data_IF_417275593717
#
_entry.id   IF_417275593717
#
_cell.length_a   1.000
_cell.length_b   1.000
_cell.length_c   1.000
_cell.angle_alpha   90.00
_cell.angle_beta   90.00
_cell.angle_gamma   90.00
#
_symmetry.space_group_name_H-M   'P 1'
#
loop_
_entity.id
_entity.type
_entity.pdbx_description
1 polymer ?
#
# COMPACT_ATOMS: atom_id res chain seq x y z
N UNK A 1 -13.30 -28.97 18.98
CA UNK A 1 -13.41 -29.61 17.86
C UNK A 1 -12.53 -30.51 17.70
N UNK A 2 -13.14 -32.03 17.76
CA UNK A 2 -12.67 -33.57 18.01
C UNK A 2 -12.31 -33.79 16.52
N UNK A 3 -11.24 -34.45 16.23
CA UNK A 3 -10.58 -34.73 15.01
C UNK A 3 -11.20 -36.36 15.16
N UNK A 4 -11.96 -36.70 14.88
CA UNK A 4 -11.98 -38.43 14.83
C UNK A 4 -11.29 -38.81 13.65
N UNK A 5 -9.91 -39.72 13.88
CA UNK A 5 -9.52 -40.36 13.07
C UNK A 5 -9.98 -41.27 12.35
N UNK A 6 -10.45 -41.84 11.57
CA UNK A 6 -11.02 -42.87 10.57
C UNK A 6 -9.51 -44.03 10.37
N UNK A 7 -9.30 -44.89 10.92
CA UNK A 7 -7.97 -45.43 10.58
C UNK A 7 -7.55 -46.66 9.01
N UNK A 8 -8.84 -45.95 7.83
CA UNK A 8 -8.90 -47.24 6.94
C UNK A 8 -8.38 -46.15 5.79
N UNK A 9 -7.55 -45.01 6.03
CA UNK A 9 -6.94 -44.41 4.88
C UNK A 9 -5.68 -45.38 4.26
N UNK A 10 -5.74 -46.37 3.17
CA UNK A 10 -4.40 -46.45 2.20
C UNK A 10 -3.26 -45.46 2.55
N UNK A 11 -2.01 -46.41 2.61
CA UNK A 11 -1.01 -45.68 2.03
C UNK A 11 -0.84 -44.96 1.22
N UNK A 12 -0.97 -43.73 1.05
CA UNK A 12 -1.50 -42.83 0.33
C UNK A 12 -1.42 -41.25 1.41
N UNK A 13 -0.53 -40.35 0.59
CA UNK A 13 -0.35 -39.30 1.30
C UNK A 13 -2.60 -38.57 1.44
N UNK A 14 -2.49 -38.02 2.87
CA UNK A 14 -3.65 -37.84 3.40
C UNK A 14 -3.30 -35.77 3.33
N UNK A 15 -3.77 -35.29 1.57
CA UNK A 15 -3.08 -34.15 1.51
C UNK A 15 -4.78 -33.23 2.18
N UNK A 16 -4.23 -33.04 3.51
CA UNK A 16 -5.50 -31.53 4.28
C UNK A 16 -4.99 -30.44 3.62
N UNK A 17 -6.22 -29.92 2.48
CA UNK A 17 -6.33 -29.04 1.69
C UNK A 17 -6.94 -27.93 2.91
N UNK A 18 -6.04 -27.16 3.75
CA UNK A 18 -6.64 -26.23 4.67
C UNK A 18 -6.76 -24.82 3.91
N UNK A 19 -7.82 -25.18 2.92
CA UNK A 19 -8.31 -23.40 2.88
C UNK A 19 -8.29 -22.19 3.60
N UNK A 20 -7.36 -21.64 3.39
CA UNK A 20 -7.10 -20.24 4.23
C UNK A 20 -8.26 -19.12 3.52
N UNK A 21 -9.05 -19.08 3.69
CA UNK A 21 -9.97 -17.75 3.18
C UNK A 21 -9.84 -16.79 3.67
N UNK A 22 -8.38 -16.35 4.03
CA UNK A 22 -7.63 -15.42 4.58
C UNK A 22 -8.46 -14.28 3.50
N UNK A 23 -9.39 -13.18 3.56
CA UNK A 23 -8.97 -11.97 2.38
C UNK A 23 -7.23 -11.33 2.50
N UNK A 24 -6.84 -11.19 1.57
CA UNK A 24 -5.54 -10.50 1.56
C UNK A 24 -5.54 -8.85 0.51
N UNK A 25 -5.17 -8.29 2.06
CA UNK A 25 -5.39 -6.29 1.75
C UNK A 25 -4.35 -6.08 1.37
N UNK A 26 -3.31 -5.74 0.40
CA UNK A 26 -2.09 -4.68 -0.48
C UNK A 26 -2.14 -3.57 0.06
N UNK A 27 -1.64 -2.90 1.33
CA UNK A 27 -1.75 -2.07 2.43
C UNK A 27 -0.20 -1.00 2.06
N UNK A 28 0.66 -1.18 1.18
CA UNK A 28 1.45 -0.79 1.11
C UNK A 28 2.02 -1.03 -0.50
N UNK A 29 2.84 -0.49 -1.06
CA UNK A 29 3.53 0.05 -2.03
C UNK A 29 4.22 -1.28 -2.78
N UNK A 30 5.51 -1.69 -1.07
CA UNK A 30 6.19 -3.21 -2.10
C UNK A 30 5.91 -4.63 -1.39
N UNK A 31 6.20 -5.53 -2.11
CA UNK A 31 5.75 -6.87 -1.73
C UNK A 31 5.88 -7.02 -0.73
N UNK A 32 4.53 -7.83 -0.59
CA UNK A 32 4.55 -8.47 1.12
C UNK A 32 4.22 -7.27 2.36
N UNK A 33 3.71 -6.60 1.73
CA UNK A 33 2.59 -5.56 2.55
C UNK A 33 1.44 -5.53 2.95
N UNK A 34 1.03 -6.54 2.67
CA UNK A 34 -0.25 -7.12 3.22
C UNK A 34 -0.93 -7.49 4.43
N UNK A 35 -2.22 -7.32 4.56
CA UNK A 35 -2.95 -7.51 5.61
C UNK A 35 -4.00 -8.73 5.30
N UNK A 36 -3.89 -9.68 6.03
CA UNK A 36 -4.75 -10.96 6.05
C UNK A 36 -5.85 -10.83 7.02
N UNK A 37 -7.02 -10.92 6.32
CA UNK A 37 -8.47 -11.14 7.44
C UNK A 37 -8.72 -12.29 7.52
N UNK A 38 -8.83 -13.15 8.02
CA UNK A 38 -9.46 -14.04 8.55
C UNK A 38 -10.99 -14.17 9.12
N UNK A 39 -11.68 -14.59 7.98
CA UNK A 39 -12.92 -14.43 8.90
C UNK A 39 -13.97 -15.70 8.89
N UNK A 40 -13.59 -16.79 10.31
CA UNK A 40 -14.13 -17.53 10.19
C UNK A 40 -15.72 -17.56 9.91
N UNK A 41 -16.22 -19.13 9.44
CA UNK A 41 -17.92 -18.99 8.77
C UNK A 41 -18.67 -19.10 10.37
N UNK A 42 -19.12 -17.90 10.08
CA UNK A 42 -20.37 -17.76 11.01
C UNK A 42 -22.08 -18.64 10.83
N UNK A 43 -22.03 -19.40 10.54
CA UNK A 43 -23.20 -20.54 10.51
C UNK A 43 -23.97 -21.38 11.68
N UNK A 44 -25.29 -21.53 12.07
CA UNK A 44 -25.87 -21.93 12.88
C UNK A 44 -25.32 -23.36 12.88
N UNK A 45 -24.91 -24.18 12.99
CA UNK A 45 -24.21 -25.20 12.54
C UNK A 45 -22.70 -25.27 13.51
N UNK A 46 -21.90 -24.48 12.81
CA UNK A 46 -20.75 -23.82 13.43
C UNK A 46 -20.80 -23.34 14.91
N UNK A 47 -21.89 -22.41 15.05
CA UNK A 47 -21.97 -21.39 16.16
C UNK A 47 -22.71 -22.47 17.03
N UNK A 48 -23.12 -23.86 16.50
CA UNK A 48 -23.59 -25.09 17.81
C UNK A 48 -25.34 -24.71 18.26
N UNK A 49 -26.04 -23.79 17.63
CA UNK A 49 -27.22 -23.19 18.02
C UNK A 49 -28.53 -23.91 17.17
N UNK A 50 -28.52 -24.41 15.90
CA UNK A 50 -28.99 -25.28 15.27
C UNK A 50 -30.31 -26.42 16.03
N UNK A 51 -29.80 -27.06 16.98
CA UNK A 51 -30.67 -27.97 17.73
C UNK A 51 -30.97 -27.65 18.97
N UNK A 52 -31.29 -26.10 19.11
CA UNK A 52 -31.59 -25.50 20.47
C UNK A 52 -33.21 -25.72 20.64
N UNK A 53 -33.74 -26.77 21.77
CA UNK A 53 -34.73 -26.69 22.05
C UNK A 53 -35.19 -26.36 23.05
N UNK A 54 -36.27 -25.55 23.42
CA UNK A 54 -37.04 -24.67 24.22
C UNK A 54 -38.09 -25.14 25.68
N UNK A 55 -38.04 -27.03 24.95
CA UNK A 55 -39.40 -27.74 25.38
C UNK A 55 -39.18 -28.03 26.91
N UNK A 56 -37.95 -27.91 27.16
CA UNK A 56 -37.99 -29.01 28.37
C UNK A 56 -36.93 -27.38 29.21
N UNK A 57 -37.03 -27.37 31.01
CA UNK A 57 -35.88 -26.75 31.46
C UNK A 57 -34.62 -26.75 31.11
N UNK A 58 -34.20 -28.01 31.17
CA UNK A 58 -32.57 -28.37 30.56
C UNK A 58 -32.35 -28.33 29.34
N UNK A 59 -33.32 -28.51 28.56
CA UNK A 59 -32.90 -27.99 26.95
C UNK A 59 -32.73 -26.24 26.68
N UNK A 60 -33.67 -25.49 27.42
CA UNK A 60 -33.63 -24.10 27.77
C UNK A 60 -32.35 -23.61 28.20
N UNK A 61 -31.88 -24.54 28.88
CA UNK A 61 -30.33 -24.04 30.10
C UNK A 61 -29.44 -24.14 28.99
N UNK A 62 -29.41 -24.98 28.09
CA UNK A 62 -28.66 -25.56 26.81
C UNK A 62 -28.57 -24.45 25.77
N UNK A 63 -29.71 -24.64 25.68
CA UNK A 63 -29.71 -23.39 24.44
C UNK A 63 -29.10 -22.19 25.17
N UNK A 64 -29.83 -21.85 26.01
CA UNK A 64 -29.15 -19.88 26.35
C UNK A 64 -28.08 -20.29 26.48
N UNK A 65 -26.71 -21.12 27.02
CA UNK A 65 -25.37 -21.36 27.41
C UNK A 65 -24.48 -21.59 25.31
N UNK A 66 -25.61 -22.19 24.57
CA UNK A 66 -25.20 -22.14 23.19
C UNK A 66 -25.30 -20.57 22.45
N UNK A 67 -25.92 -19.85 22.77
CA UNK A 67 -26.29 -18.58 22.64
C UNK A 67 -25.19 -17.67 23.43
N UNK A 68 -25.15 -17.66 24.40
CA UNK A 68 -23.66 -17.32 24.92
C UNK A 68 -22.29 -17.33 24.66
N UNK A 69 -22.09 -19.02 24.19
CA UNK A 69 -21.45 -18.93 23.20
C UNK A 69 -20.66 -18.32 22.06
N UNK A 70 -21.85 -18.61 21.26
CA UNK A 70 -22.24 -18.24 20.02
C UNK A 70 -22.42 -16.40 19.81
N UNK A 71 -22.40 -15.99 20.82
CA UNK A 71 -22.75 -14.34 21.05
C UNK A 71 -20.85 -14.00 21.31
N UNK A 72 -20.52 -14.32 21.91
CA UNK A 72 -19.45 -14.41 22.70
C UNK A 72 -18.61 -14.85 21.53
N UNK A 73 -18.23 -15.31 20.58
CA UNK A 73 -17.50 -16.09 19.12
C UNK A 73 -17.66 -14.72 18.39
N UNK A 74 -18.56 -14.13 18.24
CA UNK A 74 -19.14 -12.98 17.36
C UNK A 74 -18.74 -12.01 17.77
N UNK A 75 -18.67 -11.62 18.89
CA UNK A 75 -18.17 -10.46 19.44
C UNK A 75 -16.16 -10.56 19.40
N UNK A 76 -15.85 -11.79 19.68
CA UNK A 76 -14.42 -11.73 19.15
C UNK A 76 -14.05 -11.69 17.70
N UNK A 77 -15.14 -11.94 17.17
CA UNK A 77 -14.46 -11.61 15.72
C UNK A 77 -14.56 -10.27 14.89
N UNK A 78 -15.78 -9.87 15.43
CA UNK A 78 -16.04 -8.17 15.47
C UNK A 78 -14.87 -7.60 16.05
N UNK A 79 -14.45 -7.67 17.31
CA UNK A 79 -13.41 -7.26 18.27
C UNK A 79 -11.91 -7.54 17.02
N UNK A 80 -11.31 -8.22 16.25
CA UNK A 80 -10.69 -8.86 15.74
C UNK A 80 -10.90 -7.42 14.29
N UNK A 81 -11.99 -7.72 13.92
CA UNK A 81 -12.27 -6.93 12.75
C UNK A 81 -11.70 -5.10 13.07
N UNK A 82 -12.50 -4.96 13.97
CA UNK A 82 -12.25 -3.32 14.19
C UNK A 82 -10.49 -3.12 14.65
N UNK A 83 -10.24 -4.34 15.32
CA UNK A 83 -8.74 -3.69 15.44
C UNK A 83 -7.67 -3.83 14.65
N UNK A 84 -7.87 -4.34 13.18
CA UNK A 84 -7.68 -4.51 11.79
C UNK A 84 -7.82 -2.78 10.79
N UNK A 85 -9.35 -2.84 11.24
CA UNK A 85 -9.84 -1.51 10.45
C UNK A 85 -8.74 0.07 11.59
N UNK A 86 -8.66 -0.28 12.74
CA UNK A 86 -8.18 1.02 13.38
C UNK A 86 -6.76 0.69 12.73
N UNK A 87 -5.98 -0.48 12.31
CA UNK A 87 -4.33 -0.48 12.48
C UNK A 87 -4.28 -0.17 10.33
N UNK A 88 -5.67 -0.66 9.84
CA UNK A 88 -5.67 -0.10 8.43
C UNK A 88 -6.06 1.32 8.43
N UNK A 89 -6.72 2.08 9.06
CA UNK A 89 -7.07 3.44 8.79
C UNK A 89 -5.09 4.25 9.41
N UNK A 90 -4.58 4.07 11.04
CA UNK A 90 -3.49 4.36 10.61
C UNK A 90 -2.34 3.67 9.56
N UNK A 91 -2.20 3.07 8.95
CA UNK A 91 -1.53 3.22 7.97
C UNK A 91 -1.98 3.91 7.16
N UNK A 92 -3.03 4.34 6.92
CA UNK A 92 -3.37 4.90 5.18
C UNK A 92 -3.21 6.37 6.09
N UNK A 93 -2.84 6.95 7.00
CA UNK A 93 -2.20 8.03 7.24
C UNK A 93 -0.98 8.03 7.46
N UNK A 94 -0.62 6.78 7.76
CA UNK A 94 1.00 7.11 7.58
C UNK A 94 1.44 6.73 6.26
N UNK A 95 0.88 6.10 5.00
CA UNK A 95 0.84 6.26 3.98
C UNK A 95 1.21 7.55 3.03
N UNK A 96 -0.34 8.22 3.44
CA UNK A 96 -0.34 9.61 3.04
C UNK A 96 0.50 10.54 3.48
N UNK A 97 1.17 10.67 3.97
CA UNK A 97 2.24 11.71 4.65
C UNK A 97 3.81 10.83 4.24
N UNK A 98 3.53 9.94 4.07
CA UNK A 98 4.73 9.02 3.40
C UNK A 98 4.89 9.71 1.68
N UNK A 99 3.68 9.58 1.09
CA UNK A 99 3.46 9.98 -0.31
C UNK A 99 3.58 11.54 -0.29
N UNK A 100 3.19 12.44 0.73
CA UNK A 100 3.64 13.78 0.24
C UNK A 100 4.80 14.15 0.73
N UNK A 101 5.53 13.34 1.50
CA UNK A 101 7.05 13.88 2.16
C UNK A 101 7.70 13.37 0.58
N UNK A 102 7.41 11.84 0.12
CA UNK A 102 7.98 11.59 -1.03
C UNK A 102 7.59 12.63 -2.53
N UNK A 103 6.59 12.85 -2.60
CA UNK A 103 6.38 13.77 -4.05
C UNK A 103 6.90 14.70 -3.46
N UNK A 104 7.30 15.53 -1.95
CA UNK A 104 7.92 16.78 -2.15
C UNK A 104 9.01 16.50 -2.32
N UNK A 105 10.18 15.40 -1.94
CA UNK A 105 10.90 15.25 -2.28
C UNK A 105 11.36 15.12 -3.42
N UNK A 106 10.71 14.12 -4.55
CA UNK A 106 10.63 13.86 -6.01
C UNK A 106 10.62 15.52 -6.50
N UNK A 107 9.67 16.32 -6.30
CA UNK A 107 9.32 17.53 -6.35
C UNK A 107 10.81 18.21 -6.00
N UNK A 108 11.55 18.13 -5.39
CA UNK A 108 12.84 18.71 -4.95
C UNK A 108 13.68 18.23 -5.57
N UNK A 109 14.10 17.28 -6.41
CA UNK A 109 15.25 16.43 -7.14
C UNK A 109 14.81 16.80 -8.62
N UNK A 110 13.45 16.33 -9.00
CA UNK A 110 12.92 16.29 -10.00
C UNK A 110 13.10 18.41 -10.65
N UNK A 111 11.75 18.93 -9.81
CA UNK A 111 12.40 20.87 -10.30
C UNK A 111 13.14 20.85 -9.83
N UNK A 112 14.71 20.41 -10.33
CA UNK A 112 15.88 21.95 -9.65
C UNK A 112 15.39 23.16 -10.70
N UNK A 113 15.70 23.78 -10.15
CA UNK A 113 15.88 25.26 -10.27
C UNK A 113 15.81 25.24 -11.27
N UNK A 114 14.37 25.95 -12.22
CA UNK A 114 13.73 26.63 -13.23
C UNK A 114 14.55 27.63 -13.16
N UNK A 115 15.11 28.55 -12.26
CA UNK A 115 15.19 29.58 -12.05
C UNK A 115 17.16 29.89 -12.44
N UNK A 116 17.59 28.77 -11.96
CA UNK A 116 19.05 28.32 -12.34
C UNK A 116 19.34 28.15 -14.07
N UNK A 117 18.46 26.83 -14.28
CA UNK A 117 18.47 26.39 -15.92
C UNK A 117 17.87 27.72 -16.43
N UNK A 118 16.94 28.72 -16.31
CA UNK A 118 16.71 30.06 -16.85
C UNK A 118 18.01 30.94 -16.99
N UNK A 119 18.71 31.23 -16.06
CA UNK A 119 20.22 31.87 -15.91
C UNK A 119 21.40 31.38 -16.66
N UNK A 120 21.13 29.75 -16.49
CA UNK A 120 22.08 29.22 -17.73
C UNK A 120 21.98 29.40 -19.47
N UNK A 121 20.56 29.11 -18.99
CA UNK A 121 20.39 29.83 -20.64
C UNK A 121 20.32 31.12 -21.09
N UNK A 122 20.40 32.06 -20.15
CA UNK A 122 20.30 33.59 -20.43
C UNK A 122 21.66 33.68 -20.43
N UNK A 123 22.25 33.53 -19.61
CA UNK A 123 24.31 33.07 -19.86
C UNK A 123 24.58 32.59 -21.62
N UNK A 124 24.10 31.20 -21.44
CA UNK A 124 24.38 30.77 -23.10
C UNK A 124 24.01 31.62 -24.05
N UNK A 125 22.97 32.22 -24.22
CA UNK A 125 22.02 33.14 -25.21
C UNK A 125 23.26 34.36 -25.26
N UNK A 126 23.29 35.20 -24.48
CA UNK A 126 23.79 36.52 -24.32
C UNK A 126 25.81 36.33 -24.79
N UNK A 127 26.28 34.97 -24.13
CA UNK A 127 27.36 34.20 -25.02
C UNK A 127 27.61 34.06 -26.60
N UNK A 128 26.26 33.51 -27.01
CA UNK A 128 25.88 33.59 -28.39
C UNK A 128 25.83 34.82 -29.30
N UNK A 129 25.27 35.95 -28.68
CA UNK A 129 25.20 37.04 -29.14
C UNK A 129 26.41 37.54 -28.73
N UNK A 130 27.30 37.65 -27.99
CA UNK A 130 29.10 38.13 -27.88
C UNK A 130 29.49 37.95 -28.53
N UNK A 131 29.64 36.23 -29.13
CA UNK A 131 30.43 35.80 -29.55
C UNK A 131 30.06 36.26 -31.36
N UNK A 132 28.80 36.17 -31.50
CA UNK A 132 28.85 36.65 -33.29
C UNK A 132 29.04 38.37 -33.34
N UNK A 133 28.75 39.19 -32.11
CA UNK A 133 29.43 40.73 -32.34
C UNK A 133 30.98 40.54 -32.21
N UNK A 134 31.25 40.08 -31.42
CA UNK A 134 32.98 39.63 -31.10
C UNK A 134 34.14 39.25 -32.40
N UNK A 135 33.00 38.29 -33.33
CA UNK A 135 33.61 37.68 -34.52
C UNK A 135 33.15 38.87 -35.63
N UNK A 136 32.07 39.78 -35.75
CA UNK A 136 31.88 40.49 -36.30
C UNK A 136 33.21 41.75 -36.49
N UNK A 137 33.28 42.06 -34.80
CA UNK A 137 34.50 42.88 -34.64
C UNK A 137 36.15 42.74 -35.36
N UNK A 138 36.33 41.78 -34.96
CA UNK A 138 37.45 40.73 -35.32
C UNK A 138 37.54 40.66 -36.65
N UNK A 139 36.28 40.42 -37.50
CA UNK A 139 36.10 40.78 -38.70
C UNK A 139 36.38 42.13 -39.75
N UNK A 140 35.92 43.06 -38.83
CA UNK A 140 36.49 45.01 -39.19
C UNK A 140 37.69 44.89 -38.87
N UNK A 141 38.70 44.66 -37.71
CA UNK A 141 40.10 45.32 -37.22
C UNK A 141 41.02 44.62 -38.72
N UNK A 142 40.99 44.14 -39.27
CA UNK A 142 41.92 43.65 -40.08
C UNK A 142 42.11 45.28 -41.81
N UNK A 143 40.69 45.47 -41.50
CA UNK A 143 39.98 46.28 -42.50
C UNK A 143 40.70 47.80 -42.21
N UNK A 144 40.67 47.94 -40.74
CA UNK A 144 41.37 49.40 -40.55
C UNK A 144 43.05 49.29 -40.31
N UNK A 145 43.32 47.97 -40.28
CA UNK A 145 45.54 48.10 -40.53
C UNK A 145 45.59 48.23 -42.14
N UNK A 146 44.53 48.25 -42.88
CA UNK A 146 44.80 48.07 -44.29
C UNK A 146 44.69 49.80 -45.06
N UNK A 147 44.08 50.39 -43.97
CA UNK A 147 44.33 51.80 -44.13
C UNK A 147 45.31 52.11 -44.04
N UNK A 148 46.57 51.88 -42.82
CA UNK A 148 47.46 52.23 -42.21
C UNK A 148 48.78 51.62 -43.00
N UNK A 149 49.06 50.80 -44.27
CA UNK A 149 49.40 50.59 -44.91
C UNK A 149 49.79 51.24 -46.98
N UNK A 150 48.63 52.01 -46.88
CA UNK A 150 48.46 52.55 -47.90
C UNK A 150 48.89 54.16 -47.62
#
# INVERSE_FOLDING_TARGET
MTFTFDSSTKAGKAEFSVINNALAFQIGPNTNQNVMIDVAELNTVRLGIEEGSVTTQSEANKAIFALDQAIQTVSSIRSKLGATQNRMEHTINNLQVTHENLTASESRIRDADMALEMTEFTRNNILNQSATAMLAQANQLPQGVLQLLQ
#
